data_IF_209384425234
#
_entry.id   IF_209384425234
#
_cell.length_a   1.000
_cell.length_b   1.000
_cell.length_c   1.000
_cell.angle_alpha   90.00
_cell.angle_beta   90.00
_cell.angle_gamma   90.00
#
_symmetry.space_group_name_H-M   'P 1'
#
loop_
_entity.id
_entity.type
_entity.pdbx_description
1 polymer ?
#
# COMPACT_ATOMS: atom_id res chain seq x y z
N UNK A 1 4.49 17.49 -5.00
CA UNK A 1 3.05 17.05 -5.23
C UNK A 1 2.55 17.89 -4.61
N UNK A 2 0.98 17.99 -4.85
CA UNK A 2 0.11 18.17 -4.50
C UNK A 2 -1.82 17.62 -4.40
N UNK A 3 -2.14 17.38 -3.44
CA UNK A 3 -3.17 16.91 -2.91
C UNK A 3 -4.28 17.71 -2.56
N UNK A 4 -5.41 18.04 -3.69
CA UNK A 4 -6.74 18.36 -3.87
C UNK A 4 -7.80 17.97 -3.29
N UNK A 5 -8.62 18.35 -1.80
CA UNK A 5 -9.31 17.35 -1.79
C UNK A 5 -10.78 18.20 -1.35
N UNK A 6 -11.98 17.82 -1.84
CA UNK A 6 -13.21 18.85 -1.68
C UNK A 6 -14.32 17.56 -1.50
N UNK A 7 -14.90 18.40 -0.29
CA UNK A 7 -16.07 17.62 0.13
C UNK A 7 -16.54 15.77 0.06
N UNK A 8 -15.01 15.82 0.81
CA UNK A 8 -14.61 14.05 0.55
C UNK A 8 -15.02 13.62 2.42
N UNK A 9 -15.85 12.64 2.78
CA UNK A 9 -15.97 12.17 3.77
C UNK A 9 -16.33 13.76 4.75
N UNK A 10 -15.67 13.41 5.94
CA UNK A 10 -15.72 15.04 6.68
C UNK A 10 -14.54 16.39 6.31
N UNK A 11 -13.91 16.30 5.03
CA UNK A 11 -12.91 17.34 4.94
C UNK A 11 -14.14 17.86 3.76
N UNK A 12 -13.90 18.98 3.70
CA UNK A 12 -14.85 20.24 3.10
C UNK A 12 -14.04 20.47 2.36
N UNK A 13 -12.96 21.01 2.28
CA UNK A 13 -11.08 21.64 1.81
C UNK A 13 -10.25 21.26 2.31
N UNK A 14 -9.35 20.58 1.46
CA UNK A 14 -8.01 20.56 1.53
C UNK A 14 -6.99 20.73 0.69
N UNK A 15 -5.91 21.40 0.55
CA UNK A 15 -4.97 21.68 -0.45
C UNK A 15 -3.67 21.18 0.47
N UNK A 16 -3.11 20.24 -0.07
CA UNK A 16 -1.49 19.83 0.58
C UNK A 16 -0.35 19.93 -0.38
N UNK A 17 0.34 20.41 -0.36
CA UNK A 17 1.30 19.82 -0.57
C UNK A 17 2.96 19.14 -0.24
N UNK A 18 3.65 18.31 -0.83
CA UNK A 18 4.30 16.83 -0.42
C UNK A 18 5.54 17.77 -0.99
N UNK A 19 6.36 17.49 -0.17
CA UNK A 19 7.86 18.22 -1.02
C UNK A 19 9.26 18.07 0.67
N UNK A 20 8.89 16.37 0.41
CA UNK A 20 10.16 15.47 1.46
C UNK A 20 9.27 14.99 2.73
N UNK A 21 9.09 15.87 3.71
CA UNK A 21 8.26 15.37 4.85
C UNK A 21 6.82 16.59 5.23
N UNK A 22 5.79 16.05 5.39
CA UNK A 22 4.60 16.89 5.85
C UNK A 22 4.14 15.93 6.60
N UNK A 23 3.84 16.94 7.65
CA UNK A 23 3.15 17.13 9.20
C UNK A 23 1.80 17.63 9.06
N UNK A 24 0.67 16.78 9.17
CA UNK A 24 -0.48 17.70 9.34
C UNK A 24 -0.68 17.33 10.79
N UNK A 25 -1.26 18.28 11.78
CA UNK A 25 -2.06 18.30 12.95
C UNK A 25 -2.86 18.37 13.14
N UNK A 26 -3.88 18.18 14.03
CA UNK A 26 -5.41 18.70 14.53
C UNK A 26 -5.64 17.55 15.89
N UNK A 27 -6.85 18.58 15.82
CA UNK A 27 -7.54 17.61 16.98
C UNK A 27 -7.86 16.24 16.87
N UNK A 28 -8.30 15.13 17.52
CA UNK A 28 -9.31 14.09 16.84
C UNK A 28 -10.12 13.95 15.73
N UNK A 29 -10.74 12.88 14.92
CA UNK A 29 -11.76 13.45 14.11
C UNK A 29 -11.75 14.89 13.25
N UNK A 30 -10.65 15.06 13.01
CA UNK A 30 -9.98 16.41 11.66
C UNK A 30 -10.22 15.70 10.38
N UNK A 31 -10.01 14.39 10.04
CA UNK A 31 -9.91 13.77 9.04
C UNK A 31 -8.35 13.80 8.72
N UNK A 32 -7.60 14.07 9.53
CA UNK A 32 -6.01 13.81 9.05
C UNK A 32 -5.62 12.60 8.42
N UNK A 33 -5.89 11.11 8.85
CA UNK A 33 -5.57 9.93 8.63
C UNK A 33 -6.13 9.59 7.20
N UNK A 34 -7.44 10.39 7.01
CA UNK A 34 -8.17 10.68 5.73
C UNK A 34 -7.33 10.92 4.53
N UNK A 35 -6.69 12.21 4.61
CA UNK A 35 -5.36 12.34 3.96
C UNK A 35 -4.35 11.44 3.38
N UNK A 36 -3.81 10.73 4.40
CA UNK A 36 -3.60 9.62 4.48
C UNK A 36 -4.09 8.39 3.68
N UNK A 37 -4.75 7.98 3.89
CA UNK A 37 -5.60 6.87 3.07
C UNK A 37 -6.33 7.51 2.09
N UNK A 38 -6.39 8.17 1.44
CA UNK A 38 -6.78 8.73 -0.01
C UNK A 38 -5.29 8.78 -0.57
N UNK A 39 -4.12 9.15 -0.04
CA UNK A 39 -2.88 9.03 -1.28
C UNK A 39 -2.68 7.38 -1.09
N UNK A 40 -2.97 6.65 0.32
CA UNK A 40 -2.66 5.30 -0.11
C UNK A 40 -3.52 4.32 -1.02
N UNK A 41 -5.05 4.65 -1.40
CA UNK A 41 -5.82 4.04 -2.26
C UNK A 41 -5.15 4.87 -3.55
N UNK A 42 -4.80 6.02 -3.89
CA UNK A 42 -4.20 5.89 -5.29
C UNK A 42 -2.84 5.80 -5.71
N UNK A 43 -2.16 5.36 -4.78
CA UNK A 43 -0.73 4.96 -5.13
C UNK A 43 -0.41 3.46 -4.87
N UNK A 44 -1.56 2.82 -4.51
CA UNK A 44 -1.62 1.08 -4.27
C UNK A 44 -1.95 1.27 -5.34
N UNK A 45 -3.52 1.18 -5.64
CA UNK A 45 -4.43 0.80 -6.75
C UNK A 45 -3.42 1.34 -8.15
N UNK A 46 -2.72 2.41 -8.51
CA UNK A 46 -1.93 2.56 -9.99
C UNK A 46 -0.73 2.30 -10.03
N UNK A 47 -0.02 1.75 -9.34
CA UNK A 47 1.11 1.22 -8.99
C UNK A 47 2.09 0.49 -9.68
N UNK A 48 1.99 0.45 -10.85
CA UNK A 48 2.43 -0.14 -11.93
C UNK A 48 1.58 -1.08 -12.90
N UNK A 49 0.29 0.27 -12.68
CA UNK A 49 -0.69 -0.57 -12.89
C UNK A 49 -0.79 -1.05 -14.49
N UNK A 50 -0.32 -1.03 -15.44
CA UNK A 50 0.10 -1.03 -16.65
C UNK A 50 0.31 -2.56 -16.63
N UNK A 51 1.53 -2.84 -15.77
CA UNK A 51 2.08 -4.23 -15.89
C UNK A 51 1.30 -4.93 -15.34
N UNK A 52 0.40 -4.44 -14.35
CA UNK A 52 -0.76 -5.52 -13.72
C UNK A 52 -1.76 -6.09 -14.66
N UNK A 53 -2.12 -4.94 -15.67
CA UNK A 53 -3.30 -5.23 -16.10
C UNK A 53 -2.75 -6.15 -17.34
N UNK A 54 -1.21 -5.79 -17.92
CA UNK A 54 -0.62 -7.25 -18.78
C UNK A 54 -0.87 -8.74 -18.01
N UNK A 55 -0.42 -8.40 -16.71
CA UNK A 55 -0.34 -10.07 -16.49
C UNK A 55 -1.96 -10.25 -15.70
N UNK A 56 -2.54 -9.36 -15.26
CA UNK A 56 -4.07 -10.12 -15.35
C UNK A 56 -4.69 -10.45 -16.99
N UNK A 57 -4.67 -9.74 -17.75
CA UNK A 57 -4.72 -10.46 -19.34
C UNK A 57 -4.39 -11.79 -19.63
N UNK A 58 -2.54 -11.83 -19.37
CA UNK A 58 -1.98 -12.98 -19.79
C UNK A 58 -2.75 -13.98 -18.86
N UNK A 59 -2.87 -13.86 -17.38
CA UNK A 59 -3.31 -14.76 -16.64
C UNK A 59 -5.44 -14.70 -17.21
N UNK A 60 -5.99 -14.03 -17.09
CA UNK A 60 -7.29 -14.43 -17.88
C UNK A 60 -7.15 -15.08 -19.30
N UNK A 61 -6.36 -14.91 -20.09
CA UNK A 61 -5.75 -15.97 -21.49
C UNK A 61 -5.73 -17.30 -21.19
N UNK A 62 -4.95 -17.17 -19.75
CA UNK A 62 -4.36 -19.00 -19.54
C UNK A 62 -5.67 -19.74 -18.99
N UNK A 63 -6.53 -18.73 -18.34
CA UNK A 63 -7.95 -19.14 -17.63
C UNK A 63 -9.11 -19.89 -18.99
N UNK A 64 -9.42 -19.02 -19.77
CA UNK A 64 -9.57 -19.01 -20.90
C UNK A 64 -9.45 -20.70 -21.49
N UNK A 65 -8.05 -21.01 -21.62
CA UNK A 65 -7.36 -21.80 -22.60
C UNK A 65 -7.85 -23.18 -21.57
N UNK A 66 -7.28 -22.65 -20.35
CA UNK A 66 -7.88 -24.00 -19.07
C UNK A 66 -9.46 -24.66 -19.21
N UNK A 67 -10.27 -23.69 -19.32
CA UNK A 67 -11.70 -23.72 -18.99
C UNK A 67 -12.60 -24.22 -20.53
N UNK A 68 -11.23 -24.28 -21.78
CA UNK A 68 -11.97 -24.33 -22.63
C UNK A 68 -11.80 -25.94 -22.93
N UNK A 69 -10.83 -26.32 -22.73
CA UNK A 69 -9.72 -27.57 -22.56
C UNK A 69 -10.56 -28.34 -21.57
N UNK A 70 -11.09 -27.97 -20.62
CA UNK A 70 -12.00 -28.81 -19.33
C UNK A 70 -13.02 -29.00 -20.00
N UNK A 71 -13.76 -28.21 -21.08
CA UNK A 71 -15.30 -28.43 -21.88
C UNK A 71 -15.17 -29.47 -22.52
N UNK A 72 -13.92 -29.50 -23.57
CA UNK A 72 -13.30 -30.41 -24.47
C UNK A 72 -13.40 -31.53 -24.04
N UNK A 73 -12.82 -31.88 -23.03
CA UNK A 73 -12.57 -33.21 -22.16
C UNK A 73 -13.86 -33.51 -21.65
N UNK A 74 -15.06 -32.80 -21.07
CA UNK A 74 -16.38 -33.23 -20.55
C UNK A 74 -17.07 -34.32 -21.47
N UNK A 75 -16.84 -35.15 -20.78
CA UNK A 75 -17.81 -37.02 -20.66
C UNK A 75 -16.55 -37.61 -22.32
N UNK A 76 -15.60 -37.52 -22.12
CA UNK A 76 -13.95 -38.27 -22.03
C UNK A 76 -13.92 -38.26 -20.79
N UNK A 77 -13.95 -40.21 -20.62
CA UNK A 77 -13.07 -41.02 -19.60
C UNK A 77 -11.89 -41.26 -19.92
N UNK A 78 -10.56 -40.25 -19.85
CA UNK A 78 -9.60 -40.71 -20.21
C UNK A 78 -8.74 -40.38 -18.97
N UNK A 79 -8.85 -40.54 -17.89
CA UNK A 79 -8.19 -40.74 -16.63
C UNK A 79 -6.80 -39.70 -16.58
N UNK A 80 -6.43 -39.02 -17.06
CA UNK A 80 -5.77 -37.93 -17.09
C UNK A 80 -6.07 -36.81 -17.67
N UNK A 81 -7.01 -36.24 -17.74
CA UNK A 81 -8.20 -34.93 -17.55
C UNK A 81 -6.97 -33.37 -17.07
N UNK A 82 -6.41 -33.88 -15.91
CA UNK A 82 -6.07 -32.76 -15.51
C UNK A 82 -4.43 -32.32 -16.13
N UNK A 83 -3.63 -33.53 -16.52
CA UNK A 83 -2.36 -33.50 -17.16
C UNK A 83 -2.62 -33.20 -18.64
N UNK A 84 -3.40 -33.53 -19.33
CA UNK A 84 -4.34 -32.69 -20.81
C UNK A 84 -4.02 -31.06 -20.43
N UNK A 85 -5.10 -30.60 -19.50
CA UNK A 85 -4.97 -29.21 -19.31
C UNK A 85 -4.04 -28.59 -18.86
N UNK A 86 -3.00 -29.36 -18.09
CA UNK A 86 -1.61 -28.64 -17.61
C UNK A 86 -0.76 -28.51 -19.13
N UNK A 87 -0.57 -29.80 -20.01
CA UNK A 87 0.04 -29.43 -20.85
C UNK A 87 -0.68 -28.50 -22.06
N UNK A 88 -1.34 -28.36 -21.92
CA UNK A 88 -2.51 -27.42 -23.34
C UNK A 88 -2.32 -25.91 -22.45
N UNK A 89 -2.06 -25.30 -21.21
CA UNK A 89 -1.71 -24.21 -20.80
C UNK A 89 -0.32 -24.09 -20.87
N UNK A 90 0.88 -25.32 -20.97
CA UNK A 90 2.04 -25.06 -21.12
C UNK A 90 2.67 -25.01 -22.23
N UNK A 91 1.51 -25.13 -23.15
CA UNK A 91 1.95 -25.20 -24.80
C UNK A 91 1.53 -23.77 -25.55
N UNK A 92 0.46 -23.10 -24.49
CA UNK A 92 -0.09 -21.29 -24.98
C UNK A 92 0.62 -21.18 -24.21
N UNK A 93 1.59 -21.34 -23.03
CA UNK A 93 2.23 -20.49 -22.63
C UNK A 93 3.72 -20.07 -23.62
N UNK A 94 4.12 -21.31 -23.74
CA UNK A 94 5.49 -21.31 -25.01
C UNK A 94 4.96 -20.64 -26.27
N UNK A 95 4.15 -20.37 -26.89
CA UNK A 95 3.47 -19.78 -27.69
C UNK A 95 3.27 -18.37 -27.54
N UNK A 96 2.51 -17.96 -26.59
CA UNK A 96 2.71 -16.18 -26.05
C UNK A 96 4.32 -15.79 -25.89
N UNK A 97 5.24 -17.00 -25.02
CA UNK A 97 6.23 -16.55 -24.70
C UNK A 97 7.53 -16.22 -25.82
N UNK A 98 7.08 -16.55 -27.24
CA UNK A 98 7.91 -16.76 -28.21
C UNK A 98 7.15 -15.82 -29.20
N UNK A 99 5.96 -14.90 -28.87
CA UNK A 99 5.53 -13.76 -29.35
C UNK A 99 4.52 -14.18 -30.26
N UNK A 100 4.00 -15.21 -29.91
CA UNK A 100 2.67 -15.40 -30.59
C UNK A 100 1.71 -14.50 -30.09
N UNK A 101 0.85 -14.53 -31.61
CA UNK A 101 -0.64 -13.90 -30.99
C UNK A 101 -1.69 -14.51 -30.72
N UNK A 102 -1.87 -14.26 -29.45
CA UNK A 102 -2.94 -15.33 -28.63
C UNK A 102 -4.54 -15.49 -29.98
N UNK A 103 -4.79 -14.81 -30.41
CA UNK A 103 -5.98 -14.72 -31.70
C UNK A 103 -5.38 -15.45 -32.72
N UNK A 104 -4.19 -15.84 -32.87
CA UNK A 104 -3.54 -16.89 -34.02
C UNK A 104 -3.10 -18.22 -33.65
N UNK A 105 -3.69 -18.60 -32.29
CA UNK A 105 -3.20 -20.19 -31.78
C UNK A 105 -3.86 -20.51 -32.62
N UNK A 106 -3.71 -22.27 -33.00
CA UNK A 106 -4.30 -23.05 -33.73
C UNK A 106 -4.39 -24.76 -32.88
N UNK A 107 -3.45 -24.16 -31.54
CA UNK A 107 -3.68 -25.66 -30.58
C UNK A 107 -3.17 -26.39 -31.12
N UNK A 108 -2.51 -26.80 -32.17
CA UNK A 108 -1.57 -27.91 -32.76
C UNK A 108 -1.09 -28.67 -31.87
N UNK A 109 0.16 -28.21 -30.97
CA UNK A 109 0.35 -29.37 -30.35
C UNK A 109 -0.70 -29.97 -28.92
N UNK A 110 -1.75 -29.08 -28.64
CA UNK A 110 -2.64 -29.74 -28.03
C UNK A 110 -3.49 -30.99 -28.34
N UNK A 111 -3.60 -30.79 -29.80
CA UNK A 111 -4.86 -31.62 -30.77
C UNK A 111 -4.05 -32.94 -30.71
N UNK A 112 -2.56 -32.83 -31.31
CA UNK A 112 -1.60 -33.74 -31.73
C UNK A 112 -1.69 -34.53 -30.17
N UNK A 113 -1.21 -34.14 -29.13
CA UNK A 113 -1.65 -35.06 -27.76
C UNK A 113 -3.06 -35.67 -27.41
N UNK A 114 -4.09 -35.20 -27.80
CA UNK A 114 -5.02 -35.89 -28.04
C UNK A 114 -5.31 -37.22 -29.16
N UNK A 115 -4.82 -36.56 -30.12
CA UNK A 115 -4.45 -38.29 -31.23
C UNK A 115 -3.62 -38.86 -30.72
N UNK A 116 -2.44 -39.24 -30.43
CA UNK A 116 -1.34 -39.54 -29.42
C UNK A 116 -1.54 -40.22 -28.32
N UNK A 117 -2.63 -40.17 -27.51
CA UNK A 117 -3.28 -40.58 -26.50
C UNK A 117 -4.44 -41.41 -27.06
N UNK A 118 -4.85 -41.48 -28.67
CA UNK A 118 -6.19 -42.09 -28.97
C UNK A 118 -7.52 -41.47 -27.96
N UNK A 119 -7.23 -40.23 -27.94
CA UNK A 119 -8.20 -39.62 -27.04
C UNK A 119 -9.50 -39.70 -28.47
N UNK A 120 -10.53 -39.74 -28.68
CA UNK A 120 -11.32 -39.15 -30.09
C UNK A 120 -11.95 -37.90 -30.09
N UNK A 121 -11.40 -37.27 -31.32
CA UNK A 121 -11.72 -35.72 -30.94
C UNK A 121 -12.02 -35.42 -32.62
N UNK A 122 -13.45 -34.80 -32.67
CA UNK A 122 -13.91 -34.97 -33.95
C UNK A 122 -13.50 -33.43 -34.28
N UNK A 123 -13.20 -33.38 -35.72
CA UNK A 123 -12.98 -31.77 -36.41
C UNK A 123 -13.72 -30.92 -36.07
N UNK A 124 -15.39 -31.06 -35.80
CA UNK A 124 -16.06 -30.16 -35.32
C UNK A 124 -16.05 -29.61 -33.61
N UNK A 125 -15.24 -30.71 -33.01
CA UNK A 125 -15.47 -30.34 -31.94
C UNK A 125 -14.10 -29.10 -31.61
N UNK A 126 -12.66 -29.53 -32.69
CA UNK A 126 -11.50 -29.05 -32.82
C UNK A 126 -11.79 -27.09 -33.32
N UNK A 127 -12.54 -27.48 -34.23
CA UNK A 127 -13.52 -26.26 -34.89
C UNK A 127 -14.10 -25.23 -33.86
N UNK A 128 -14.97 -25.73 -32.82
CA UNK A 128 -15.86 -25.26 -31.48
C UNK A 128 -14.92 -24.82 -30.89
N UNK A 129 -13.80 -25.62 -30.50
CA UNK A 129 -13.01 -25.33 -29.37
C UNK A 129 -12.26 -23.99 -29.52
N UNK A 130 -11.79 -23.85 -30.69
CA UNK A 130 -10.61 -22.55 -30.95
C UNK A 130 -12.03 -21.54 -31.39
N UNK A 131 -12.94 -22.02 -32.10
CA UNK A 131 -14.01 -20.78 -32.13
C UNK A 131 -14.23 -19.72 -30.83
N UNK A 132 -14.49 -20.72 -30.02
CA UNK A 132 -14.59 -19.90 -28.17
C UNK A 132 -13.60 -19.56 -27.72
N UNK A 133 -12.35 -20.34 -27.72
CA UNK A 133 -11.05 -19.43 -27.33
C UNK A 133 -10.94 -18.43 -27.92
N UNK A 134 -10.82 -18.08 -29.45
CA UNK A 134 -10.60 -16.68 -30.03
C UNK A 134 -11.70 -16.04 -29.80
N UNK A 135 -12.78 -16.14 -29.51
CA UNK A 135 -14.30 -15.30 -29.49
C UNK A 135 -14.23 -15.15 -27.78
N UNK A 136 -13.50 -15.62 -26.91
CA UNK A 136 -12.93 -15.06 -25.45
C UNK A 136 -11.97 -14.12 -25.41
N UNK A 137 -11.11 -14.81 -26.11
CA UNK A 137 -9.62 -14.00 -26.16
C UNK A 137 -9.87 -12.48 -26.91
N UNK A 138 -10.69 -12.99 -27.37
CA UNK A 138 -10.77 -10.73 -28.43
C UNK A 138 -11.88 -10.33 -27.44
N UNK A 139 -12.71 -10.83 -26.85
CA UNK A 139 -13.31 -10.04 -25.85
C UNK A 139 -12.35 -9.27 -24.94
N UNK A 140 -11.79 -10.33 -23.72
CA UNK A 140 -10.31 -10.53 -22.98
C UNK A 140 -9.54 -9.00 -23.80
N UNK A 141 -9.01 -9.10 -24.97
CA UNK A 141 -8.43 -8.25 -25.40
C UNK A 141 -9.08 -6.76 -25.29
N UNK A 142 -10.11 -6.74 -25.66
CA UNK A 142 -10.97 -5.22 -25.56
C UNK A 142 -11.10 -4.48 -24.58
N UNK A 143 -10.94 -5.15 -23.59
CA UNK A 143 -11.00 -4.24 -22.42
C UNK A 143 -10.30 -2.86 -22.46
N UNK A 144 -10.99 -1.96 -22.02
CA UNK A 144 -10.34 -0.80 -22.28
C UNK A 144 -9.48 -0.02 -20.95
N UNK A 145 -8.83 0.07 -21.18
CA UNK A 145 -7.43 0.25 -19.98
C UNK A 145 -7.78 1.27 -18.87
N UNK A 146 -8.67 2.21 -19.68
CA UNK A 146 -9.15 3.44 -18.76
C UNK A 146 -10.56 2.90 -18.00
N UNK A 147 -11.42 1.99 -18.29
CA UNK A 147 -12.35 1.38 -17.74
C UNK A 147 -12.17 0.02 -16.64
N UNK A 148 -11.00 -0.18 -16.77
CA UNK A 148 -9.69 -1.04 -15.98
C UNK A 148 -9.61 -0.41 -14.65
N UNK A 149 -8.44 0.91 -15.04
CA UNK A 149 -8.05 1.82 -14.11
C UNK A 149 -9.04 2.12 -13.15
N UNK A 150 -10.17 2.79 -13.79
CA UNK A 150 -11.29 3.07 -12.90
C UNK A 150 -11.95 2.05 -11.55
N UNK A 151 -12.20 1.10 -12.57
CA UNK A 151 -12.50 -0.02 -11.78
C UNK A 151 -11.51 -0.26 -10.62
N UNK A 152 -10.42 -0.48 -10.80
CA UNK A 152 -9.59 -0.48 -9.58
C UNK A 152 -9.52 0.59 -8.41
N UNK A 153 -9.72 1.46 -9.09
CA UNK A 153 -9.63 3.22 -8.11
C UNK A 153 -11.10 2.96 -7.65
N UNK A 154 -12.21 2.29 -7.73
CA UNK A 154 -13.35 2.55 -7.45
C UNK A 154 -13.28 1.20 -6.42
N UNK A 155 -12.99 0.15 -6.62
CA UNK A 155 -13.00 -0.64 -5.32
C UNK A 155 -11.98 -0.49 -4.28
N UNK A 156 -10.88 -0.06 -5.01
CA UNK A 156 -9.73 0.45 -3.57
C UNK A 156 -10.17 1.42 -2.52
N UNK A 157 -10.88 2.77 -2.78
CA UNK A 157 -11.73 3.73 -2.47
C UNK A 157 -13.04 3.20 -1.83
N UNK A 158 -13.69 1.94 -3.08
CA UNK A 158 -14.70 1.17 -1.54
C UNK A 158 -14.29 0.18 -0.50
N UNK A 159 -13.29 -0.29 -0.60
CA UNK A 159 -12.47 -1.46 0.43
C UNK A 159 -12.41 0.16 1.64
N UNK A 160 -11.66 0.45 1.28
CA UNK A 160 -10.70 1.58 2.32
C UNK A 160 -11.28 2.44 3.18
N UNK A 161 -12.49 2.97 2.36
CA UNK A 161 -13.67 3.92 2.83
C UNK A 161 -14.83 3.02 3.39
N UNK A 162 -15.08 2.14 3.01
CA UNK A 162 -16.77 1.23 3.34
C UNK A 162 -17.07 1.83 2.60
N UNK A 163 -17.34 2.21 1.62
CA UNK A 163 -18.30 2.75 0.74
C UNK A 163 -18.75 4.27 1.08
N UNK A 164 -17.76 4.83 1.80
CA UNK A 164 -18.42 6.33 2.39
C UNK A 164 -17.12 7.16 2.04
N UNK A 165 -17.14 7.54 0.54
CA UNK A 165 -16.77 8.73 -0.41
C UNK A 165 -17.27 10.29 -0.10
N UNK A 166 -18.48 10.12 -0.02
CA UNK A 166 -18.97 11.67 -0.43
C UNK A 166 -19.26 12.08 1.47
N UNK A 167 -19.37 13.45 1.33
CA UNK A 167 -19.79 14.21 2.29
C UNK A 167 -20.94 13.88 3.41
N UNK A 168 -20.59 13.57 4.70
CA UNK A 168 -22.09 12.97 5.21
C UNK A 168 -22.31 14.62 5.74
N UNK A 169 -22.22 15.50 5.54
CA UNK A 169 -22.65 16.60 5.61
C UNK A 169 -23.70 16.88 4.28
N UNK A 170 -23.23 17.14 3.46
CA UNK A 170 -23.23 17.40 1.93
C UNK A 170 -23.67 15.96 1.27
N UNK A 171 -24.27 15.08 1.00
CA UNK A 171 -24.39 13.73 0.61
C UNK A 171 -24.28 14.03 -0.96
N UNK A 172 -25.48 14.77 -1.27
CA UNK A 172 -25.87 15.29 -2.72
C UNK A 172 -24.60 15.75 -3.40
N UNK A 173 -23.51 16.62 -2.95
CA UNK A 173 -22.28 17.23 -3.45
C UNK A 173 -21.42 16.24 -3.99
N UNK A 174 -20.83 16.36 -4.88
CA UNK A 174 -19.52 15.57 -5.69
C UNK A 174 -18.11 15.50 -4.86
N UNK A 175 -17.71 14.92 -4.38
CA UNK A 175 -16.64 14.62 -4.44
C UNK A 175 -15.33 15.02 -4.82
N UNK A 176 -14.36 15.62 -4.54
CA UNK A 176 -13.56 15.59 -5.45
C UNK A 176 -12.19 14.93 -5.11
N UNK A 177 -11.19 14.74 -5.77
CA UNK A 177 -9.97 14.36 -5.04
C UNK A 177 -8.98 14.49 -6.31
N UNK A 178 -8.12 15.68 -6.28
CA UNK A 178 -7.23 15.61 -7.40
C UNK A 178 -6.10 15.42 -6.59
N UNK A 179 -4.74 14.66 -7.87
CA UNK A 179 -3.81 14.64 -7.32
C UNK A 179 -2.72 15.34 -8.59
N UNK A 180 -2.04 16.22 -8.27
CA UNK A 180 -1.02 16.86 -8.97
C UNK A 180 0.61 16.93 -9.26
N UNK A 181 1.25 16.75 -10.30
CA UNK A 181 2.60 16.64 -10.21
C UNK A 181 3.05 17.18 -11.30
N UNK A 182 3.96 18.43 -11.11
CA UNK A 182 4.07 18.95 -12.23
C UNK A 182 2.96 19.43 -12.88
N UNK A 183 3.18 18.83 -14.57
CA UNK A 183 1.72 19.74 -15.54
C UNK A 183 1.23 18.24 -15.91
N UNK A 184 0.73 17.11 -14.71
CA UNK A 184 -0.02 16.16 -15.03
C UNK A 184 -0.65 15.94 -13.90
N UNK A 185 -1.83 15.59 -13.68
CA UNK A 185 -3.18 15.64 -12.74
C UNK A 185 -3.69 13.87 -13.25
N UNK A 186 -4.55 13.34 -11.57
CA UNK A 186 -5.17 12.92 -11.08
C UNK A 186 -6.34 13.19 -11.19
N UNK A 187 -7.73 13.19 -11.46
CA UNK A 187 -8.59 13.78 -10.66
C UNK A 187 -9.51 12.75 -10.99
N UNK A 188 -10.54 12.43 -9.68
CA UNK A 188 -11.44 11.78 -9.37
C UNK A 188 -12.68 12.22 -8.84
N UNK A 189 -13.56 12.24 -9.02
CA UNK A 189 -15.25 12.42 -8.84
C UNK A 189 -16.22 11.45 -8.04
N UNK A 190 -16.59 11.80 -6.69
CA UNK A 190 -17.78 10.34 -6.47
C UNK A 190 -19.01 11.08 -6.23
N UNK A 191 -19.94 10.35 -6.55
CA UNK A 191 -21.46 11.22 -6.28
C UNK A 191 -22.13 9.57 -6.08
N UNK A 192 -22.60 9.82 -4.51
CA UNK A 192 -23.43 8.65 -4.04
C UNK A 192 -23.04 7.61 -3.81
N UNK A 193 -21.17 7.99 -3.50
CA UNK A 193 -20.18 7.06 -3.14
C UNK A 193 -19.88 6.03 -4.58
N UNK A 194 -20.32 6.24 -5.49
CA UNK A 194 -19.60 6.14 -6.96
C UNK A 194 -18.77 6.91 -7.42
N UNK A 195 -17.38 5.98 -7.94
CA UNK A 195 -16.56 7.16 -8.48
C UNK A 195 -17.38 7.31 -10.03
N UNK A 196 -17.80 8.18 -10.56
CA UNK A 196 -18.46 8.66 -11.26
C UNK A 196 -17.07 9.15 -12.73
N UNK A 197 -16.18 9.89 -12.49
CA UNK A 197 -15.00 10.24 -12.65
C UNK A 197 -13.85 10.01 -12.42
N UNK A 198 -12.53 9.97 -13.86
CA UNK A 198 -11.33 9.36 -13.34
C UNK A 198 -10.54 9.50 -14.17
N UNK A 199 -9.75 10.39 -14.37
CA UNK A 199 -8.68 11.23 -15.51
C UNK A 199 -7.53 10.88 -14.73
N UNK A 200 -6.76 9.95 -15.78
CA UNK A 200 -5.71 9.50 -15.40
C UNK A 200 -4.80 9.83 -16.26
N UNK A 201 -4.02 11.23 -15.66
CA UNK A 201 -3.15 11.75 -16.79
C UNK A 201 -1.46 10.99 -16.01
N UNK A 202 -1.16 10.40 -14.65
CA UNK A 202 -0.02 9.95 -14.35
C UNK A 202 -0.09 9.00 -13.90
N UNK A 203 1.66 8.11 -14.49
CA UNK A 203 1.71 6.81 -14.18
C UNK A 203 2.56 6.50 -13.02
N UNK A 204 1.71 6.23 -12.07
CA UNK A 204 2.68 5.78 -10.68
C UNK A 204 3.37 4.67 -10.81
N UNK A 205 4.62 5.18 -10.23
CA UNK A 205 5.80 4.21 -10.09
C UNK A 205 6.21 4.05 -8.77
N UNK A 206 6.34 5.05 -7.95
CA UNK A 206 6.17 4.93 -6.64
C UNK A 206 5.44 3.93 -5.62
N UNK A 207 5.97 3.65 -4.74
CA UNK A 207 5.46 2.45 -4.00
C UNK A 207 4.94 3.31 -2.85
N UNK A 208 3.82 2.54 -1.93
CA UNK A 208 3.24 3.33 -0.84
C UNK A 208 3.53 2.41 0.68
N UNK A 209 3.69 2.82 1.66
CA UNK A 209 3.68 2.03 2.84
C UNK A 209 2.69 2.76 4.16
N UNK A 210 2.13 2.16 4.19
CA UNK A 210 0.77 3.04 4.98
C UNK A 210 1.13 2.22 6.62
N UNK A 211 1.36 3.11 8.15
CA UNK A 211 1.75 2.38 9.00
C UNK A 211 1.02 3.09 9.98
N UNK A 212 -0.52 2.53 10.50
CA UNK A 212 -1.11 3.25 11.91
C UNK A 212 -0.97 2.12 12.79
N UNK A 213 -0.86 1.25 12.68
CA UNK A 213 -0.80 0.16 14.05
C UNK A 213 0.38 -0.94 14.00
N UNK A 214 1.22 -0.58 15.43
CA UNK A 214 2.14 -1.65 15.75
C UNK A 214 1.86 -2.60 15.45
N UNK A 215 0.65 -3.19 16.17
CA UNK A 215 0.50 -4.71 16.58
C UNK A 215 0.30 -5.64 15.44
N UNK A 216 0.59 -5.07 14.09
CA UNK A 216 0.73 -5.93 12.66
C UNK A 216 1.61 -6.72 12.46
N UNK A 217 3.02 -6.29 13.51
CA UNK A 217 4.30 -7.00 13.90
C UNK A 217 3.58 -8.65 14.21
N UNK A 218 2.77 -8.81 15.03
CA UNK A 218 2.32 -9.62 15.39
C UNK A 218 1.42 -10.73 14.72
N UNK A 219 0.89 -10.26 13.09
CA UNK A 219 0.24 -11.32 12.19
C UNK A 219 1.80 -11.60 11.40
N UNK A 220 3.00 -11.68 11.35
CA UNK A 220 3.83 -11.68 10.77
C UNK A 220 4.03 -13.18 10.90
N UNK A 221 4.14 -14.53 9.33
CA UNK A 221 4.19 -15.28 9.55
C UNK A 221 4.80 -16.29 8.46
N UNK A 222 5.62 -16.87 8.36
CA UNK A 222 6.35 -18.09 7.08
C UNK A 222 6.05 -19.15 7.24
N UNK A 223 6.27 -19.39 5.85
CA UNK A 223 6.28 -20.97 5.39
C UNK A 223 4.99 -21.57 4.63
N UNK A 224 4.88 -22.75 4.83
CA UNK A 224 3.33 -23.05 4.56
C UNK A 224 2.10 -22.96 5.28
N UNK A 225 2.31 -23.06 6.75
CA UNK A 225 1.18 -22.81 7.65
C UNK A 225 1.17 -21.16 7.43
N UNK A 226 1.54 -20.26 6.79
CA UNK A 226 0.71 -18.86 6.42
C UNK A 226 0.43 -19.29 5.37
N UNK A 227 0.35 -20.25 4.16
CA UNK A 227 -0.44 -20.02 3.03
C UNK A 227 -2.25 -20.51 3.50
N UNK A 228 -2.58 -21.74 4.81
CA UNK A 228 -3.81 -21.99 4.83
C UNK A 228 -4.18 -21.06 6.08
N UNK A 229 -3.55 -20.74 7.53
CA UNK A 229 -3.65 -19.65 8.03
C UNK A 229 -4.60 -18.32 7.57
N UNK A 230 -3.61 -17.76 6.60
CA UNK A 230 -3.22 -16.96 6.07
C UNK A 230 -4.71 -16.36 5.28
N UNK A 231 -5.52 -17.69 4.41
CA UNK A 231 -6.33 -17.21 3.87
C UNK A 231 -7.78 -16.61 4.38
N UNK A 232 -7.60 -17.17 6.04
CA UNK A 232 -8.87 -17.00 7.12
C UNK A 232 -8.12 -15.59 7.61
N UNK A 233 -7.19 -15.17 8.25
CA UNK A 233 -7.16 -14.27 8.86
C UNK A 233 -6.61 -13.17 8.01
N UNK A 234 -5.91 -12.62 6.82
CA UNK A 234 -6.06 -11.99 6.28
C UNK A 234 -7.22 -11.46 5.52
N UNK A 235 -8.98 -12.31 5.90
CA UNK A 235 -10.24 -11.51 5.21
C UNK A 235 -10.85 -10.72 6.60
N UNK A 236 -9.82 -10.56 7.61
CA UNK A 236 -9.82 -9.49 8.72
C UNK A 236 -9.05 -7.84 8.71
N UNK A 237 -7.91 -7.97 7.81
CA UNK A 237 -7.16 -7.16 7.67
C UNK A 237 -7.72 -6.17 6.69
N UNK A 238 -7.39 -4.75 6.96
CA UNK A 238 -7.81 -3.74 5.89
C UNK A 238 -6.18 -3.73 5.12
N UNK A 239 -6.53 -3.57 3.63
CA UNK A 239 -6.07 -3.61 2.80
C UNK A 239 -4.13 -2.53 3.17
N UNK A 240 -4.65 -1.67 4.33
CA UNK A 240 -2.84 -0.99 4.22
C UNK A 240 -2.19 -2.05 5.25
N UNK A 241 -2.82 -3.04 6.21
CA UNK A 241 -2.10 -3.82 6.76
C UNK A 241 -1.79 -5.05 5.91
N UNK A 242 -2.74 -5.00 5.03
CA UNK A 242 -2.49 -6.55 3.97
C UNK A 242 -1.19 -5.96 2.86
N UNK A 243 -0.59 -4.97 2.65
CA UNK A 243 0.03 -4.08 2.25
C UNK A 243 1.47 -4.35 3.04
N UNK A 244 1.70 -3.65 4.14
CA UNK A 244 2.82 -3.36 5.38
C UNK A 244 2.85 -5.07 5.34
N UNK A 245 2.57 -5.92 5.96
CA UNK A 245 2.46 -7.11 6.06
C UNK A 245 3.53 -7.91 4.72
N UNK A 246 2.75 -8.05 3.72
CA UNK A 246 4.25 -7.88 2.74
C UNK A 246 5.75 -7.56 2.65
N UNK A 247 5.48 -6.22 3.28
CA UNK A 247 6.56 -5.45 3.09
C UNK A 247 7.41 -6.25 4.33
N UNK A 248 6.75 -6.44 5.44
CA UNK A 248 7.53 -7.16 6.56
C UNK A 248 8.28 -8.54 6.18
N UNK A 249 7.26 -9.60 5.52
CA UNK A 249 7.55 -10.76 5.53
C UNK A 249 8.34 -11.38 4.44
N UNK A 250 9.09 -10.04 3.29
CA UNK A 250 9.48 -10.33 2.07
C UNK A 250 10.92 -11.04 2.63
N UNK A 251 11.65 -12.10 1.74
CA UNK A 251 12.46 -12.55 2.20
C UNK A 251 13.19 -12.23 0.80
N UNK A 252 14.40 -12.25 1.27
CA UNK A 252 15.88 -12.21 0.29
C UNK A 252 16.13 -10.93 -0.24
N UNK A 253 16.50 -10.16 0.27
CA UNK A 253 17.05 -9.11 -0.14
C UNK A 253 17.43 -9.27 -1.34
N UNK A 254 18.21 -8.25 -2.52
CA UNK A 254 18.87 -8.59 -3.40
C UNK A 254 20.65 -7.87 -2.57
N UNK A 255 21.54 -8.82 -3.17
CA UNK A 255 23.24 -8.66 -2.04
C UNK A 255 23.65 -7.49 -2.65
N UNK A 256 23.24 -7.07 -3.79
CA UNK A 256 24.31 -5.58 -4.53
C UNK A 256 23.54 -4.87 -3.70
N UNK A 257 21.96 -4.74 -3.66
CA UNK A 257 21.51 -3.57 -3.26
C UNK A 257 21.37 -3.25 -1.66
N UNK A 258 21.57 -4.73 -0.96
CA UNK A 258 21.99 -4.37 0.35
C UNK A 258 23.16 -3.94 1.05
N UNK A 259 24.25 -4.16 0.44
CA UNK A 259 25.33 -3.29 0.27
C UNK A 259 25.48 -1.86 0.12
N UNK A 260 24.70 -1.66 -1.24
CA UNK A 260 24.57 0.32 -1.14
C UNK A 260 23.63 0.78 -0.04
N UNK A 261 22.40 0.01 0.48
CA UNK A 261 21.57 0.49 1.27
C UNK A 261 22.35 0.59 2.97
N UNK A 262 23.37 -0.48 3.02
CA UNK A 262 24.06 -0.45 4.47
C UNK A 262 24.72 1.15 4.67
N UNK A 263 25.13 1.15 3.34
CA UNK A 263 26.05 2.65 3.83
C UNK A 263 25.05 3.86 4.11
N UNK A 264 24.09 4.15 3.17
CA UNK A 264 23.10 4.86 3.17
C UNK A 264 22.18 5.14 4.32
N UNK A 265 22.49 3.81 4.72
CA UNK A 265 21.25 3.73 6.46
C UNK A 265 22.52 3.35 7.40
N UNK A 266 23.77 3.87 8.10
CA UNK A 266 23.94 3.73 8.98
C UNK A 266 24.09 4.33 9.60
N UNK A 267 23.42 5.73 9.87
CA UNK A 267 23.10 6.49 10.30
C UNK A 267 21.84 6.17 11.24
N UNK A 268 20.55 5.76 10.38
CA UNK A 268 19.70 5.32 10.45
C UNK A 268 19.63 4.27 11.78
N UNK A 269 20.46 2.92 11.14
CA UNK A 269 20.53 1.42 11.78
C UNK A 269 21.26 1.78 13.52
N UNK A 270 22.12 2.79 13.31
CA UNK A 270 22.90 2.86 14.82
C UNK A 270 21.94 3.71 15.63
N UNK A 271 21.44 4.81 15.19
CA UNK A 271 19.66 5.49 15.98
C UNK A 271 18.53 4.01 16.19
N UNK A 272 18.34 3.20 15.52
CA UNK A 272 17.88 1.87 15.59
C UNK A 272 18.48 1.27 16.77
N UNK A 273 19.50 1.29 16.62
CA UNK A 273 20.46 -0.39 17.59
C UNK A 273 20.26 0.97 19.09
N UNK A 274 20.24 1.71 19.44
CA UNK A 274 19.90 2.67 20.51
C UNK A 274 18.70 1.99 21.54
N UNK A 275 17.34 1.59 20.46
CA UNK A 275 16.39 1.16 20.80
C UNK A 275 16.12 -0.46 21.40
N UNK A 276 16.19 -0.98 19.74
CA UNK A 276 16.33 -2.32 19.53
C UNK A 276 17.97 -2.74 19.44
N UNK A 277 18.55 -2.83 20.62
CA UNK A 277 19.56 -3.86 20.56
C UNK A 277 19.30 -5.37 20.04
N UNK A 278 19.89 -5.46 19.12
CA UNK A 278 19.75 -7.27 18.62
C UNK A 278 19.31 -7.43 17.02
N UNK A 279 19.75 -9.01 16.89
CA UNK A 279 19.45 -9.58 15.47
C UNK A 279 17.83 -9.92 14.88
N UNK A 280 17.50 -9.53 14.37
CA UNK A 280 16.16 -10.14 13.57
C UNK A 280 16.72 -11.95 13.60
N UNK A 281 16.04 -12.62 14.27
CA UNK A 281 16.62 -14.34 13.79
C UNK A 281 14.85 -14.93 13.53
N UNK A 282 15.17 -15.62 12.81
CA UNK A 282 14.21 -17.09 12.27
C UNK A 282 13.74 -17.95 13.29
N UNK A 283 12.54 -18.25 13.94
CA UNK A 283 12.34 -19.86 14.64
C UNK A 283 11.11 -20.10 14.27
N UNK A 284 11.45 -21.10 13.01
CA UNK A 284 10.38 -21.87 11.99
C UNK A 284 9.79 -20.92 11.51
N UNK A 285 8.05 -21.03 11.71
CA UNK A 285 7.42 -19.89 11.07
C UNK A 285 7.39 -18.45 11.74
N UNK A 286 7.74 -18.12 12.65
CA UNK A 286 7.86 -16.86 13.37
C UNK A 286 9.73 -16.11 13.54
N UNK A 287 9.01 -14.88 13.53
CA UNK A 287 10.55 -13.98 14.10
C UNK A 287 10.66 -13.93 15.10
N UNK A 288 11.83 -13.32 15.46
CA UNK A 288 12.09 -13.59 17.19
C UNK A 288 13.33 -12.05 17.05
N UNK A 289 13.41 -11.27 18.16
CA UNK A 289 15.04 -10.47 18.47
C UNK A 289 15.71 -11.29 19.25
N UNK A 290 16.93 -11.33 19.14
CA UNK A 290 18.36 -11.96 19.38
C UNK A 290 18.63 -10.35 19.95
N UNK A 291 18.82 -10.10 21.49
CA UNK A 291 19.25 -9.55 21.83
C UNK A 291 20.65 -9.81 23.05
N UNK A 292 21.49 -9.30 23.41
CA UNK A 292 22.44 -9.74 24.22
C UNK A 292 22.28 -9.96 25.47
N UNK A 293 21.49 -8.90 26.12
CA UNK A 293 20.65 -9.16 27.40
C UNK A 293 19.76 -10.22 27.76
N UNK A 294 19.21 -11.01 26.81
CA UNK A 294 18.48 -12.33 27.21
C UNK A 294 19.35 -13.29 26.88
N UNK A 295 19.38 -14.79 27.76
CA UNK A 295 19.52 -16.18 27.00
C UNK A 295 18.64 -16.28 26.12
N UNK A 296 17.34 -16.19 25.48
CA UNK A 296 16.42 -17.03 24.53
C UNK A 296 15.82 -15.42 23.91
N UNK A 297 15.98 -15.64 22.46
CA UNK A 297 15.53 -14.79 22.14
C UNK A 297 13.64 -14.84 22.15
N UNK A 298 13.46 -13.62 21.95
CA UNK A 298 12.46 -12.43 22.68
C UNK A 298 11.19 -12.95 20.75
N UNK A 299 10.13 -13.36 21.47
CA UNK A 299 9.21 -13.68 19.85
C UNK A 299 8.75 -12.28 19.89
N UNK A 300 8.53 -11.77 18.59
CA UNK A 300 7.65 -10.26 18.70
C UNK A 300 6.20 -10.07 19.04
N UNK A 301 5.57 -10.79 19.16
CA UNK A 301 4.72 -10.62 19.53
C UNK A 301 4.82 -10.25 21.17
N UNK A 302 5.92 -10.57 22.04
CA UNK A 302 6.41 -10.37 23.33
C UNK A 302 6.20 -8.74 23.56
N UNK A 303 7.35 -8.25 22.40
CA UNK A 303 7.45 -7.19 22.26
C UNK A 303 6.59 -6.14 22.83
N UNK A 304 7.23 -4.72 23.22
CA UNK A 304 6.60 -3.62 24.01
C UNK A 304 5.86 -3.06 22.67
N UNK A 305 4.93 -2.21 23.22
CA UNK A 305 4.01 -1.85 21.71
C UNK A 305 4.92 -0.88 21.45
N UNK A 306 5.58 -0.24 21.73
CA UNK A 306 6.93 0.84 21.37
C UNK A 306 7.75 0.62 20.54
N UNK A 307 8.43 -0.50 20.71
CA UNK A 307 9.73 -1.28 20.08
C UNK A 307 8.71 -2.38 19.02
N UNK A 308 7.80 -2.61 19.15
CA UNK A 308 6.70 -2.97 17.51
C UNK A 308 6.50 -1.98 16.88
N UNK A 309 6.93 -0.63 16.96
CA UNK A 309 6.44 0.74 16.28
C UNK A 309 8.23 0.48 15.79
N UNK A 310 9.15 0.85 16.60
CA UNK A 310 10.38 0.72 15.90
C UNK A 310 10.70 -0.79 14.89
N UNK A 311 10.17 -1.54 15.42
CA UNK A 311 10.40 -3.33 14.73
C UNK A 311 9.63 -3.22 13.11
N UNK A 312 8.62 -2.28 12.98
CA UNK A 312 8.48 -2.02 11.94
C UNK A 312 9.21 -1.35 11.01
N UNK A 313 9.78 -0.59 11.52
CA UNK A 313 10.72 0.69 10.57
C UNK A 313 11.95 -0.47 9.99
N UNK A 314 12.27 -0.76 11.23
CA UNK A 314 13.91 -2.03 11.09
C UNK A 314 13.62 -3.32 10.17
N UNK A 315 12.76 -3.51 10.11
CA UNK A 315 12.00 -5.02 9.08
C UNK A 315 11.61 -3.65 7.65
N UNK A 316 11.09 -3.00 7.92
CA UNK A 316 11.04 -2.41 6.45
C UNK A 316 12.45 -2.42 5.62
N UNK A 317 13.11 -1.84 6.39
CA UNK A 317 14.52 -1.96 5.89
C UNK A 317 15.48 -2.34 5.99
N UNK A 318 15.45 -3.57 6.07
CA UNK A 318 16.22 -5.25 6.40
C UNK A 318 15.30 -6.22 5.00
N UNK A 319 13.98 -5.82 5.12
CA UNK A 319 13.69 -6.32 3.92
C UNK A 319 13.51 -5.64 2.53
N UNK A 320 14.37 -4.33 2.56
CA UNK A 320 14.45 -3.67 1.22
C UNK A 320 12.54 -3.22 0.41
N UNK A 321 12.28 -3.39 1.92
CA UNK A 321 10.58 -2.51 1.32
C UNK A 321 10.27 -1.56 1.10
N UNK A 322 11.19 -0.43 1.27
CA UNK A 322 11.28 0.60 1.15
C UNK A 322 12.07 0.99 0.40
N UNK A 323 12.34 2.03 -0.72
CA UNK A 323 12.97 2.32 -2.42
C UNK A 323 13.10 3.65 -2.01
N UNK A 324 13.51 4.62 -3.18
CA UNK A 324 14.35 5.58 -2.81
C UNK A 324 13.02 6.70 -3.76
N UNK A 325 12.76 7.32 -2.97
CA UNK A 325 11.09 8.10 -3.95
C UNK A 325 10.17 7.67 -3.43
N UNK A 326 10.11 6.22 -2.48
CA UNK A 326 8.82 6.02 -2.51
C UNK A 326 7.86 7.10 -1.23
N UNK A 327 6.87 6.65 -0.93
CA UNK A 327 5.50 6.98 -0.01
C UNK A 327 5.79 6.53 1.51
N UNK A 328 6.17 7.26 1.87
CA UNK A 328 5.72 6.66 3.50
C UNK A 328 4.67 7.40 4.45
N UNK A 329 3.18 6.75 4.78
CA UNK A 329 2.23 7.50 5.63
C UNK A 329 2.44 6.66 7.27
N UNK A 330 2.67 7.74 8.30
CA UNK A 330 2.91 7.85 9.18
C UNK A 330 1.64 7.86 10.00
N UNK A 331 0.58 7.24 10.56
CA UNK A 331 -0.57 7.98 11.04
C UNK A 331 -0.29 7.61 12.79
N UNK A 332 -0.04 8.41 13.03
CA UNK A 332 0.12 8.80 14.57
C UNK A 332 0.79 7.79 15.01
N UNK A 333 2.12 7.87 14.98
CA UNK A 333 3.06 7.02 15.03
C UNK A 333 3.76 7.05 16.64
N UNK A 334 2.99 8.35 16.98
CA UNK A 334 3.94 8.50 18.65
C UNK A 334 3.22 7.76 19.69
N UNK A 335 1.20 7.23 19.77
CA UNK A 335 0.26 7.13 20.53
C UNK A 335 0.91 5.97 21.42
N UNK A 336 1.79 5.28 20.97
CA UNK A 336 2.50 4.46 21.96
C UNK A 336 3.87 4.49 22.41
N UNK A 337 4.30 5.62 22.10
CA UNK A 337 5.76 5.72 22.54
C UNK A 337 5.68 6.91 23.82
N UNK A 338 6.78 6.43 24.83
CA UNK A 338 6.77 7.39 25.27
C UNK A 338 7.47 8.59 25.08
N UNK A 339 7.68 9.85 25.66
CA UNK A 339 8.30 10.93 24.92
C UNK A 339 9.79 10.57 24.68
N UNK A 340 10.68 10.45 25.07
CA UNK A 340 12.20 10.14 24.57
C UNK A 340 11.96 9.08 23.61
N UNK A 341 10.74 8.11 23.61
CA UNK A 341 10.93 7.53 22.41
C UNK A 341 10.32 8.42 20.87
N UNK A 342 9.63 9.04 21.03
CA UNK A 342 8.69 10.13 20.08
C UNK A 342 10.12 10.80 19.74
N UNK A 343 10.90 11.52 20.55
CA UNK A 343 12.31 12.01 19.75
C UNK A 343 12.92 11.48 18.81
N UNK A 344 13.67 10.25 19.32
CA UNK A 344 14.09 9.25 18.95
C UNK A 344 13.10 8.76 17.55
N UNK A 345 12.23 8.09 17.70
CA UNK A 345 11.39 8.00 16.10
C UNK A 345 11.25 9.04 15.29
N UNK A 346 11.34 10.49 15.98
CA UNK A 346 11.40 11.76 14.65
C UNK A 346 12.52 11.55 14.15
N UNK A 347 13.39 11.54 14.92
CA UNK A 347 14.99 11.25 14.16
C UNK A 347 15.10 10.41 13.34
N UNK A 348 14.74 9.08 13.69
CA UNK A 348 15.06 8.35 12.48
C UNK A 348 13.83 8.48 11.53
N UNK A 349 12.60 8.99 11.73
CA UNK A 349 11.87 9.59 10.02
C UNK A 349 12.36 10.28 9.68
N UNK A 350 13.26 11.38 10.14
CA UNK A 350 14.07 12.61 9.32
C UNK A 350 15.03 11.84 8.20
N UNK A 351 15.85 10.78 9.41
CA UNK A 351 16.89 10.32 8.72
C UNK A 351 16.56 8.98 7.43
N UNK A 352 15.71 8.08 7.16
CA UNK A 352 14.86 7.43 6.56
C UNK A 352 14.91 8.81 5.16
N UNK A 353 13.73 9.58 5.41
CA UNK A 353 13.26 10.60 4.39
C UNK A 353 14.71 11.05 3.97
N UNK A 354 15.74 11.42 4.65
CA UNK A 354 17.54 11.99 3.58
C UNK A 354 17.75 10.70 2.79
N UNK A 355 17.92 9.98 3.43
CA UNK A 355 18.50 8.39 3.20
C UNK A 355 18.00 7.99 1.93
N UNK A 356 16.70 7.74 1.33
CA UNK A 356 16.14 7.62 0.42
C UNK A 356 14.94 8.55 -0.27
N UNK A 357 15.32 9.90 -0.04
CA UNK A 357 13.77 10.72 -0.49
C UNK A 357 13.08 10.44 -0.80
N UNK A 358 12.35 9.83 0.72
CA UNK A 358 10.83 9.60 0.72
C UNK A 358 10.04 11.11 0.93
N UNK A 359 8.62 10.38 0.04
CA UNK A 359 8.07 11.42 0.81
C UNK A 359 7.16 10.96 1.69
N UNK A 360 6.95 11.40 2.72
CA UNK A 360 6.57 10.98 4.10
C UNK A 360 5.39 11.80 4.74
N UNK A 361 4.24 11.45 4.62
CA UNK A 361 3.22 12.08 5.08
C UNK A 361 2.63 11.63 6.59
N UNK A 362 2.74 12.80 7.32
CA UNK A 362 3.11 12.23 9.06
C UNK A 362 1.96 12.97 9.68
N UNK A 363 0.78 12.22 10.65
CA UNK A 363 -0.19 13.15 11.44
C UNK A 363 0.07 12.75 12.62
N UNK A 364 -0.28 14.21 13.74
CA UNK A 364 0.26 13.55 14.68
C UNK A 364 -0.49 14.53 15.73
N UNK A 365 -0.65 14.44 16.84
CA UNK A 365 -1.48 15.36 18.02
C UNK A 365 -0.17 15.79 19.50
N UNK A 366 1.13 15.09 19.29
CA UNK A 366 1.94 15.26 20.13
C UNK A 366 2.89 16.33 19.66
N UNK A 367 2.82 17.23 21.39
CA UNK A 367 3.78 18.48 20.58
C UNK A 367 5.21 18.52 20.83
N UNK A 368 5.79 17.08 21.44
CA UNK A 368 6.67 16.96 21.76
C UNK A 368 7.56 16.15 20.02
N UNK A 369 6.85 15.36 19.64
CA UNK A 369 6.64 14.69 18.69
C UNK A 369 6.72 15.54 17.10
N UNK A 370 6.16 16.87 17.30
CA UNK A 370 5.77 17.98 16.09
C UNK A 370 7.20 18.89 16.17
N UNK A 371 7.99 19.15 17.71
CA UNK A 371 8.98 19.53 17.97
C UNK A 371 10.42 18.85 17.74
N UNK A 372 10.23 17.99 17.73
CA UNK A 372 11.57 16.95 17.18
C UNK A 372 11.63 16.66 16.21
N UNK A 373 10.41 16.45 15.04
CA UNK A 373 10.52 16.64 14.06
C UNK A 373 11.23 17.97 13.20
N UNK A 374 10.76 19.28 13.93
CA UNK A 374 11.31 20.51 13.22
C UNK A 374 12.68 20.53 13.59
N UNK A 375 13.42 20.33 15.18
CA UNK A 375 14.60 20.19 15.47
C UNK A 375 15.82 19.25 14.48
N UNK A 376 15.22 18.02 14.54
CA UNK A 376 15.56 16.98 13.20
C UNK A 376 15.89 17.49 12.19
N UNK A 377 14.91 18.07 11.57
CA UNK A 377 15.09 18.81 9.87
C UNK A 377 15.59 19.96 9.80
N UNK A 378 15.57 20.77 11.21
CA UNK A 378 16.88 21.53 10.89
C UNK A 378 18.41 21.10 11.30
N UNK A 379 18.40 20.28 12.01
CA UNK A 379 19.58 19.76 12.51
C UNK A 379 20.58 18.93 10.92
N UNK A 380 19.95 18.81 10.05
CA UNK A 380 20.62 17.69 9.06
C UNK A 380 19.60 18.45 7.99
N UNK A 381 19.47 19.92 7.74
CA UNK A 381 19.01 20.39 6.99
C UNK A 381 17.65 20.17 5.93
N UNK A 382 16.95 19.95 6.27
CA UNK A 382 15.84 19.73 5.72
C UNK A 382 14.65 19.99 5.59
N UNK A 383 14.71 21.65 6.38
CA UNK A 383 13.73 22.69 6.72
C UNK A 383 13.13 22.61 5.20
N UNK A 384 13.73 23.35 4.34
CA UNK A 384 12.90 23.66 2.85
C UNK A 384 11.99 22.47 2.40
N UNK A 385 12.14 21.38 2.80
CA UNK A 385 11.76 20.18 2.35
C UNK A 385 10.15 19.77 3.18
N UNK A 386 10.14 20.76 4.24
CA UNK A 386 9.23 20.36 5.40
C UNK A 386 7.96 21.87 5.11
N UNK A 387 6.98 20.57 5.29
CA UNK A 387 4.94 21.24 4.96
C UNK A 387 4.39 20.91 6.91
N UNK A 388 3.75 22.27 7.15
CA UNK A 388 3.38 21.74 8.06
C UNK A 388 1.83 22.37 8.06
N UNK A 389 0.97 21.53 8.34
CA UNK A 389 -0.61 21.71 8.23
C UNK A 389 -1.57 21.64 9.49
N UNK A 390 -2.54 22.33 9.79
CA UNK A 390 -3.47 22.40 10.82
C UNK A 390 -4.78 21.86 10.31
N UNK A 391 -5.03 20.99 10.83
CA UNK A 391 -6.38 20.28 10.56
C UNK A 391 -7.24 20.87 11.57
N UNK A 392 -8.24 22.16 10.94
CA UNK A 392 -9.28 22.48 11.95
C UNK A 392 -10.23 22.09 11.41
N UNK A 393 -11.41 22.43 12.81
CA UNK A 393 -12.72 21.71 12.29
C UNK A 393 -13.79 22.96 13.35
N UNK A 394 -14.23 23.98 11.90
CA UNK A 394 -15.42 25.11 11.89
C UNK A 394 -16.61 24.70 11.44
N UNK A 395 -17.63 24.85 12.20
CA UNK A 395 -18.98 24.24 12.00
C UNK A 395 -19.04 23.02 11.49
N UNK A 396 -18.19 22.35 12.11
CA UNK A 396 -18.66 20.58 11.40
C UNK A 396 -17.32 20.38 10.13
N UNK A 397 -17.08 21.65 9.56
CA UNK A 397 -16.43 21.52 8.44
C UNK A 397 -15.50 21.78 8.29
N UNK A 398 -14.22 20.56 7.84
CA UNK A 398 -12.88 20.39 8.39
C UNK A 398 -12.04 21.45 6.98
N UNK A 399 -11.23 21.66 7.87
CA UNK A 399 -10.43 22.35 6.32
C UNK A 399 -8.85 22.08 6.51
N UNK A 400 -8.05 22.18 6.03
CA UNK A 400 -6.54 22.30 6.14
C UNK A 400 -5.83 23.66 6.12
N UNK A 401 -5.14 24.09 6.88
CA UNK A 401 -4.40 25.32 6.79
C UNK A 401 -3.23 25.22 6.91
N UNK A 402 -2.13 25.67 5.96
CA UNK A 402 -0.90 25.65 6.01
C UNK A 402 0.03 26.58 6.88
N UNK A 403 0.76 26.11 7.56
CA UNK A 403 1.02 26.97 8.80
C UNK A 403 2.83 26.71 8.41
N UNK A 404 2.94 26.31 7.56
CA UNK A 404 4.50 26.04 7.26
C UNK A 404 5.75 27.22 8.00
N UNK A 405 4.98 28.16 8.26
CA UNK A 405 5.80 29.63 8.48
C UNK A 405 5.25 30.10 9.66
N UNK A 406 4.32 29.36 10.30
CA UNK A 406 3.80 29.71 11.84
C UNK A 406 3.39 28.40 12.42
N UNK A 407 3.94 27.39 12.87
CA UNK A 407 4.09 26.28 13.52
C UNK A 407 3.53 26.73 15.17
N UNK A 408 3.70 27.83 15.98
CA UNK A 408 2.93 28.21 16.82
C UNK A 408 1.41 27.89 16.92
N UNK A 409 1.04 28.35 16.03
CA UNK A 409 -0.45 28.00 15.97
C UNK A 409 -0.79 26.48 16.37
N UNK A 410 0.01 25.61 15.39
CA UNK A 410 -0.26 23.94 16.38
C UNK A 410 0.03 24.07 17.33
N UNK A 411 1.07 24.51 18.46
CA UNK A 411 1.08 24.34 19.50
C UNK A 411 0.36 24.77 20.70
N UNK A 412 -0.22 25.91 20.12
CA UNK A 412 -1.26 26.60 20.90
C UNK A 412 -2.83 25.87 20.66
N UNK A 413 -3.00 25.11 19.72
CA UNK A 413 -4.09 24.06 19.94
C UNK A 413 -3.93 22.77 20.60
N UNK A 414 -2.68 22.78 20.43
CA UNK A 414 -2.18 21.32 21.63
C UNK A 414 -2.37 21.42 23.01
N UNK A 415 -2.02 22.81 23.25
CA UNK A 415 -1.68 23.43 24.88
C UNK A 415 -2.91 23.64 25.37
N UNK A 416 -3.97 24.26 24.39
CA UNK A 416 -5.24 24.87 24.87
C UNK A 416 -5.49 23.87 26.13
N UNK A 417 -5.96 22.42 25.75
CA UNK A 417 -6.80 21.84 26.82
C UNK A 417 -5.73 21.68 28.61
N UNK A 418 -4.52 22.15 28.40
CA UNK A 418 -4.04 22.63 29.84
C UNK A 418 -4.00 23.67 29.90
N UNK A 419 -3.49 24.83 29.76
CA UNK A 419 -4.49 26.09 30.06
C UNK A 419 -5.40 25.90 30.47
N UNK A 420 -6.62 25.72 29.60
CA UNK A 420 -8.41 25.85 30.17
C UNK A 420 -8.13 24.75 31.68
N UNK A 421 -7.00 23.88 32.03
CA UNK A 421 -6.99 23.10 33.43
C UNK A 421 -6.23 24.12 34.40
N UNK A 422 -5.39 24.56 33.82
CA UNK A 422 -4.56 25.68 34.35
C UNK A 422 -6.04 26.98 35.13
N UNK A 423 -6.43 27.39 34.32
CA UNK A 423 -7.80 28.43 34.71
C UNK A 423 -8.59 27.91 35.58
N UNK A 424 -9.04 26.66 35.18
CA UNK A 424 -10.14 26.05 36.37
C UNK A 424 -9.39 26.09 37.73
N UNK A 425 -7.83 25.46 37.81
CA UNK A 425 -7.11 25.45 39.07
C UNK A 425 -7.08 26.78 40.04
N UNK A 426 -6.70 27.79 39.38
CA UNK A 426 -6.14 29.17 39.61
C UNK A 426 -6.90 30.22 39.86
N UNK A 427 -8.55 30.27 38.66
CA UNK A 427 -9.63 31.20 38.42
C UNK A 427 -8.78 32.59 38.15
N UNK A 428 -9.62 32.93 36.92
CA UNK A 428 -9.10 33.88 36.39
C UNK A 428 -9.31 35.24 37.42
#
# INVERSE_FOLDING_TARGET
MELLIKDFAKIHEAQIGFDGLTVIAGNNNTGKSTVGKILFALFDSLHHIDTRINKEKEHLLKQIVEEETWELLSGKDTGKKAFLIVTALKYFAEYIKQGGDPLSWKAKEVFSLFYDWAIPLAIEEEQVFLGNVHRRMKEARQVNRASYKKQVLKQSFGDIFHGQMNSLLYPDREAEVDLRLKQKSISLCFLQNDCTKAELGIDITSNIMYIDNPFVVDHIAFGLSAGIIRRYELSRETPMEKKLLRGLERQSPELLQTVIAQKRLEKVLARMHDVIAGETTRQGDKLSLKNITYTKPIKLENLSTGLKAFMILKLLIENQALKEKDILVLDEPEVHLHPEWQILYAEIVVLLQQAFHLTVLLTTHSPYFLHALEVYSAKYGMEEQCRYYLAENKNNEVSFCNVTGDTEKIYQMMLKPFEDLQRMLYGD
#
